data_IF_922577693613
#
_entry.id   IF_922577693613
#
_cell.length_a   1.000
_cell.length_b   1.000
_cell.length_c   1.000
_cell.angle_alpha   90.00
_cell.angle_beta   90.00
_cell.angle_gamma   90.00
#
_symmetry.space_group_name_H-M   'P 1'
#
loop_
_entity.id
_entity.type
_entity.pdbx_description
1 polymer ?
#
# COMPACT_ATOMS: atom_id res chain seq x y z
N UNK A 1 16.71 9.51 -13.53
CA UNK A 1 16.59 10.77 -13.30
C UNK A 1 17.52 11.57 -13.02
N UNK A 2 16.95 13.27 -12.87
CA UNK A 2 18.12 14.32 -12.35
C UNK A 2 16.77 15.25 -11.50
N UNK A 3 17.42 15.39 -10.77
CA UNK A 3 16.61 17.13 -9.89
C UNK A 3 17.14 17.62 -10.88
N UNK A 4 16.43 18.71 -11.30
CA UNK A 4 16.58 19.83 -12.60
C UNK A 4 15.69 21.28 -11.53
N UNK A 5 16.62 22.24 -11.37
CA UNK A 5 16.40 23.69 -11.34
C UNK A 5 15.46 24.20 -12.41
N UNK A 6 14.30 24.77 -12.26
CA UNK A 6 13.37 25.26 -13.20
C UNK A 6 12.15 25.77 -12.96
N UNK A 7 11.27 26.23 -13.58
CA UNK A 7 9.58 26.75 -13.79
C UNK A 7 9.28 25.68 -14.13
N UNK A 8 8.06 25.29 -14.10
CA UNK A 8 7.51 23.81 -14.62
C UNK A 8 6.78 23.86 -14.60
N UNK A 9 5.65 23.49 -15.57
CA UNK A 9 3.82 23.28 -16.17
C UNK A 9 4.02 22.01 -15.53
N UNK A 10 2.71 21.25 -14.79
CA UNK A 10 2.08 20.32 -14.03
C UNK A 10 0.77 20.79 -15.16
N UNK A 11 0.70 19.47 -16.14
CA UNK A 11 -0.71 19.20 -16.85
C UNK A 11 -1.92 18.26 -16.21
N UNK A 12 -2.94 18.80 -16.47
CA UNK A 12 -4.39 18.21 -16.14
C UNK A 12 -3.85 16.10 -16.34
N UNK A 13 -3.34 15.93 -17.21
CA UNK A 13 -2.76 14.26 -17.58
C UNK A 13 -1.91 14.17 -16.69
N UNK A 14 -0.92 14.54 -16.05
CA UNK A 14 0.05 14.46 -15.16
C UNK A 14 1.12 14.38 -15.46
N UNK A 15 1.24 15.18 -16.68
CA UNK A 15 2.94 15.35 -17.27
C UNK A 15 3.04 16.64 -16.76
N UNK A 16 4.53 16.57 -17.40
CA UNK A 16 4.87 17.93 -17.24
C UNK A 16 5.79 18.64 -18.35
N UNK A 17 6.10 20.15 -18.46
CA UNK A 17 7.34 20.67 -19.21
C UNK A 17 7.72 21.27 -18.16
N UNK A 18 8.80 21.92 -19.07
CA UNK A 18 9.50 23.30 -18.41
C UNK A 18 9.09 24.46 -19.03
N UNK A 19 8.58 25.71 -17.75
CA UNK A 19 7.72 26.89 -18.93
C UNK A 19 8.89 27.37 -18.72
N UNK A 20 8.36 28.62 -20.04
CA UNK A 20 9.55 29.75 -21.14
C UNK A 20 8.49 31.25 -20.62
N UNK A 21 7.51 30.89 -19.32
CA UNK A 21 7.18 32.16 -18.83
C UNK A 21 6.09 33.16 -19.54
N UNK A 22 5.52 32.23 -20.70
CA UNK A 22 4.53 32.92 -21.52
C UNK A 22 3.34 32.26 -21.48
N UNK A 23 3.09 31.00 -21.09
CA UNK A 23 2.62 30.25 -20.75
C UNK A 23 0.83 30.78 -20.12
N UNK A 24 -0.75 30.69 -20.86
CA UNK A 24 -1.65 30.82 -19.91
C UNK A 24 -1.86 29.73 -18.98
N UNK A 25 -1.61 30.14 -17.42
CA UNK A 25 -2.01 29.32 -16.35
C UNK A 25 -2.67 29.11 -15.56
N UNK A 26 -3.47 28.10 -15.02
CA UNK A 26 -5.02 28.58 -13.67
C UNK A 26 -4.39 29.23 -12.69
N UNK A 27 -3.07 28.35 -12.22
CA UNK A 27 -2.69 29.29 -10.85
C UNK A 27 -0.67 28.93 -11.26
N UNK A 28 -0.26 30.22 -10.56
CA UNK A 28 1.20 30.25 -10.36
C UNK A 28 1.77 29.81 -8.53
N UNK A 29 2.45 29.27 -8.81
CA UNK A 29 3.08 28.54 -7.10
C UNK A 29 4.40 28.91 -7.35
N UNK A 30 4.43 29.95 -5.95
CA UNK A 30 6.16 29.78 -5.57
C UNK A 30 7.20 29.00 -5.52
N UNK A 31 7.71 27.87 -6.20
CA UNK A 31 8.56 26.47 -5.98
C UNK A 31 9.96 26.89 -5.47
N UNK A 32 10.33 28.57 -5.13
CA UNK A 32 12.35 28.72 -4.76
C UNK A 32 12.48 28.14 -3.65
N UNK A 33 12.05 27.44 -2.69
CA UNK A 33 12.03 26.98 -1.73
C UNK A 33 10.89 25.62 -1.41
N UNK A 34 10.72 25.06 -2.45
CA UNK A 34 10.18 23.43 -2.60
C UNK A 34 10.97 22.52 -3.79
N UNK A 35 10.98 21.58 -3.41
CA UNK A 35 11.10 20.18 -4.26
C UNK A 35 10.09 19.83 -4.55
N UNK A 36 9.79 19.48 -6.11
CA UNK A 36 8.62 18.94 -6.29
C UNK A 36 9.17 17.51 -7.17
N UNK A 37 8.37 16.09 -6.99
CA UNK A 37 8.46 14.89 -7.29
C UNK A 37 6.89 14.06 -7.41
N UNK A 38 7.25 13.28 -7.84
CA UNK A 38 6.17 11.94 -8.65
C UNK A 38 5.65 12.07 -6.78
N UNK A 39 4.48 11.46 -6.65
CA UNK A 39 3.74 11.38 -5.70
C UNK A 39 4.19 9.66 -4.89
N UNK A 40 4.65 9.38 -3.84
CA UNK A 40 3.98 8.68 -3.04
C UNK A 40 2.75 7.24 -3.41
N UNK A 41 3.47 5.67 -3.34
CA UNK A 41 2.21 4.51 -3.75
C UNK A 41 2.66 3.84 -2.88
N UNK A 42 1.65 3.40 -2.57
CA UNK A 42 1.07 2.27 -1.46
C UNK A 42 0.74 1.05 -1.51
N UNK A 43 1.63 0.28 -2.46
CA UNK A 43 0.76 -0.91 -2.95
C UNK A 43 0.73 -2.16 -1.75
N UNK A 44 0.65 -1.80 -0.60
CA UNK A 44 0.08 -3.26 0.11
C UNK A 44 -0.34 -2.25 1.37
N UNK A 45 -1.54 -2.44 1.71
CA UNK A 45 -2.29 -1.46 3.01
C UNK A 45 -3.53 -2.27 3.63
N UNK A 46 -4.07 -2.28 5.17
CA UNK A 46 -5.54 -2.32 5.56
C UNK A 46 -6.13 -0.75 5.84
N UNK A 47 -6.74 -0.53 5.50
CA UNK A 47 -6.71 1.20 5.24
C UNK A 47 -7.53 1.36 7.17
N UNK A 48 -8.45 0.28 7.45
CA UNK A 48 -9.53 -0.02 8.60
C UNK A 48 -8.88 0.08 9.43
N UNK A 49 -7.36 -0.67 9.25
CA UNK A 49 -6.52 -0.67 10.88
C UNK A 49 -6.38 0.36 11.42
N UNK A 50 -6.23 1.78 10.68
CA UNK A 50 -5.89 2.67 12.37
C UNK A 50 -6.62 2.25 13.22
N UNK A 51 -7.69 1.80 13.34
CA UNK A 51 -8.10 1.89 14.80
C UNK A 51 -7.47 0.46 15.26
N UNK A 52 -6.89 0.01 14.76
CA UNK A 52 -5.84 -1.52 15.16
C UNK A 52 -4.39 -1.22 15.92
N UNK A 53 -4.27 0.49 15.36
CA UNK A 53 -3.09 0.96 15.89
C UNK A 53 -2.49 0.74 17.42
N UNK A 54 -1.08 -0.22 17.28
CA UNK A 54 -0.29 -0.21 18.35
C UNK A 54 -1.11 -1.68 19.23
N UNK A 55 -2.01 -2.19 18.69
CA UNK A 55 -2.68 -3.16 19.08
C UNK A 55 -2.03 -5.19 19.12
N UNK A 56 -1.78 -5.56 20.10
CA UNK A 56 -0.60 -6.17 20.25
C UNK A 56 0.76 -6.39 19.97
N UNK A 57 1.18 -4.93 20.31
CA UNK A 57 2.49 -4.81 20.51
C UNK A 57 3.37 -5.80 21.12
N UNK A 58 4.66 -6.42 20.26
CA UNK A 58 5.62 -7.76 20.59
C UNK A 58 5.32 -9.08 20.54
N UNK A 59 4.28 -8.97 19.34
CA UNK A 59 3.92 -10.75 19.21
C UNK A 59 4.37 -10.99 17.94
N UNK A 60 4.31 -12.45 18.12
CA UNK A 60 4.97 -12.93 16.88
C UNK A 60 3.61 -12.83 15.77
N UNK A 61 3.62 -13.30 14.55
CA UNK A 61 2.46 -12.98 13.18
C UNK A 61 1.10 -13.93 13.74
N UNK A 62 1.60 -15.22 14.37
CA UNK A 62 0.40 -16.04 14.41
C UNK A 62 -0.63 -15.58 15.93
N UNK A 63 0.39 -15.64 16.59
CA UNK A 63 -0.24 -15.02 18.38
C UNK A 63 -1.05 -13.69 17.65
N UNK A 64 -0.68 -12.76 17.34
CA UNK A 64 -0.81 -11.27 17.01
C UNK A 64 -2.43 -11.62 16.56
N UNK A 65 -2.43 -12.06 15.27
CA UNK A 65 -3.54 -12.77 14.10
C UNK A 65 -4.64 -13.19 15.42
N UNK A 66 -4.15 -14.52 15.95
CA UNK A 66 -5.43 -15.04 16.80
C UNK A 66 -5.51 -14.60 18.00
N UNK A 67 -5.12 -13.58 18.61
CA UNK A 67 -5.20 -13.28 20.09
C UNK A 67 -5.55 -11.48 19.95
N UNK A 68 -5.65 -11.02 19.21
CA UNK A 68 -5.73 -9.44 19.04
C UNK A 68 -6.32 -8.85 17.48
N UNK A 69 -6.20 -9.33 16.26
CA UNK A 69 -6.63 -8.96 15.16
C UNK A 69 -8.25 -9.75 14.89
N UNK A 70 -7.92 -11.38 14.44
CA UNK A 70 -9.25 -11.79 14.57
C UNK A 70 -10.38 -11.41 15.57
N UNK A 71 -9.84 -11.65 16.68
CA UNK A 71 -10.66 -11.07 17.94
C UNK A 71 -11.93 -9.73 17.67
N UNK A 72 -10.71 -8.46 17.43
CA UNK A 72 -10.93 -7.12 17.12
C UNK A 72 -12.11 -7.20 15.54
N UNK A 73 -11.52 -7.93 14.47
CA UNK A 73 -12.61 -8.14 13.06
C UNK A 73 -13.93 -8.37 13.57
N UNK A 74 -14.18 -9.00 14.41
CA UNK A 74 -15.46 -9.70 14.72
C UNK A 74 -16.07 -8.68 15.07
N UNK A 75 -15.58 -7.64 15.48
CA UNK A 75 -16.74 -6.10 16.47
C UNK A 75 -15.76 -5.35 15.12
N UNK A 76 -15.52 -5.00 14.12
CA UNK A 76 -15.75 -4.51 12.80
C UNK A 76 -16.97 -4.06 12.60
N UNK A 77 -17.86 -3.05 12.06
CA UNK A 77 -18.38 -2.64 11.41
C UNK A 77 -18.41 -1.88 9.99
N UNK A 78 -19.11 -1.87 9.19
CA UNK A 78 -18.85 -1.00 8.11
C UNK A 78 -18.42 0.80 8.20
N UNK A 79 -19.13 1.04 9.29
CA UNK A 79 -19.20 2.34 10.17
C UNK A 79 -17.79 3.08 11.09
N UNK A 80 -17.15 1.71 11.73
CA UNK A 80 -15.58 1.64 12.24
C UNK A 80 -14.38 1.76 10.90
N UNK A 81 -15.00 0.62 9.71
CA UNK A 81 -14.07 0.79 8.76
C UNK A 81 -14.32 1.89 8.42
N UNK A 82 -15.12 2.67 8.11
CA UNK A 82 -15.39 4.32 7.47
C UNK A 82 -14.24 4.89 7.83
N UNK A 83 -14.57 5.49 9.21
CA UNK A 83 -13.78 5.81 10.05
C UNK A 83 -12.03 5.19 10.42
N UNK A 84 -11.49 4.54 10.55
CA UNK A 84 -10.28 3.65 10.35
C UNK A 84 -9.94 4.72 8.87
N UNK A 85 -10.81 4.24 7.74
CA UNK A 85 -10.36 4.33 6.70
C UNK A 85 -9.94 6.01 6.25
N UNK A 86 -10.99 7.03 6.47
CA UNK A 86 -10.55 8.45 6.95
C UNK A 86 -9.76 8.76 7.12
N UNK A 87 -8.89 8.19 8.46
CA UNK A 87 -7.65 8.59 9.01
C UNK A 87 -6.61 7.68 8.30
N UNK A 88 -6.50 6.66 8.16
CA UNK A 88 -5.64 6.65 7.20
C UNK A 88 -5.40 6.83 5.70
N UNK A 89 -6.34 7.85 4.96
CA UNK A 89 -6.32 8.57 4.17
C UNK A 89 -5.77 9.78 4.14
N UNK A 90 -6.03 10.26 5.54
CA UNK A 90 -5.75 11.62 6.05
C UNK A 90 -4.27 11.38 6.17
N UNK A 91 -3.97 10.34 6.87
CA UNK A 91 -2.40 10.59 6.81
C UNK A 91 -1.62 10.38 5.55
N UNK A 92 -2.18 9.38 5.00
CA UNK A 92 -1.48 8.90 3.37
C UNK A 92 -1.24 10.28 2.62
N UNK A 93 -2.25 11.25 2.50
CA UNK A 93 -2.49 12.24 1.99
C UNK A 93 -1.20 13.56 2.81
N UNK A 94 -1.03 13.51 3.72
CA UNK A 94 -0.06 14.31 4.77
C UNK A 94 1.25 13.97 4.58
N UNK A 95 1.47 12.56 4.37
CA UNK A 95 2.73 12.16 3.95
C UNK A 95 2.82 12.47 2.24
N UNK A 96 2.18 12.68 1.30
CA UNK A 96 2.57 12.50 -0.14
C UNK A 96 2.47 11.20 -0.46
N UNK A 97 1.16 10.56 -0.44
CA UNK A 97 1.00 9.01 -0.87
C UNK A 97 -0.34 9.63 -1.41
N UNK A 98 -0.53 9.33 -2.91
CA UNK A 98 -1.55 9.82 -3.74
C UNK A 98 -2.21 7.83 -4.18
N UNK A 99 -1.83 7.14 -3.55
CA UNK A 99 -2.34 5.69 -3.92
C UNK A 99 -2.24 4.84 -3.13
N UNK A 100 -3.48 4.11 -2.74
CA UNK A 100 -3.36 2.84 -2.27
C UNK A 100 -4.25 1.50 -2.33
N UNK A 101 -3.57 0.20 -2.59
CA UNK A 101 -3.91 -0.60 -2.65
C UNK A 101 -3.73 -1.57 -1.34
N UNK A 102 -5.64 -1.63 -0.98
CA UNK A 102 -6.02 -2.29 0.29
C UNK A 102 -6.42 -3.53 0.04
N UNK A 103 -6.34 -4.14 1.44
CA UNK A 103 -7.35 -5.04 1.30
C UNK A 103 -7.89 -5.29 2.70
N UNK A 104 -9.25 -5.03 2.87
CA UNK A 104 -9.81 -5.53 4.07
C UNK A 104 -11.36 -5.76 4.10
N UNK A 105 -12.11 -5.76 4.83
CA UNK A 105 -13.63 -6.37 4.92
C UNK A 105 -14.15 -4.70 4.51
N UNK A 106 -15.55 -4.75 4.29
CA UNK A 106 -16.07 -3.71 3.86
C UNK A 106 -15.70 -3.07 2.94
N UNK A 107 -15.56 -3.75 1.61
CA UNK A 107 -15.08 -2.56 0.81
C UNK A 107 -15.83 -1.97 -0.02
N UNK A 108 -17.33 -2.19 0.23
CA UNK A 108 -18.32 -0.83 -0.25
C UNK A 108 -18.70 0.45 0.95
N UNK A 109 -18.00 -0.03 1.87
CA UNK A 109 -17.43 1.33 2.69
C UNK A 109 -16.73 1.93 2.95
N UNK A 110 -15.20 1.35 2.59
CA UNK A 110 -13.94 1.62 2.26
C UNK A 110 -14.04 2.63 0.39
N UNK A 111 -14.42 2.11 -0.24
CA UNK A 111 -13.82 2.50 -2.13
C UNK A 111 -14.44 4.43 -1.69
N UNK A 112 -15.96 4.46 -1.43
CA UNK A 112 -16.74 5.57 -1.51
C UNK A 112 -14.92 6.95 -0.66
N UNK A 113 -15.03 6.77 0.50
CA UNK A 113 -14.25 7.65 1.08
C UNK A 113 -12.85 7.39 0.53
N UNK A 114 -12.32 6.77 0.30
CA UNK A 114 -10.78 6.57 -1.14
C UNK A 114 -11.01 7.31 -2.17
N UNK A 115 -12.31 7.05 -3.02
CA UNK A 115 -12.78 7.85 -3.70
C UNK A 115 -13.05 9.92 -3.93
N UNK A 116 -13.49 9.99 -2.55
CA UNK A 116 -13.98 11.28 -1.99
C UNK A 116 -12.89 11.80 -1.59
N UNK A 117 -12.41 10.87 -1.07
CA UNK A 117 -10.63 11.67 -0.37
C UNK A 117 -9.59 12.33 -1.93
N UNK A 118 -9.61 11.81 -2.98
CA UNK A 118 -9.43 12.32 -4.36
C UNK A 118 -7.74 11.67 -4.47
N UNK A 119 -7.46 10.94 -3.63
CA UNK A 119 -6.79 9.67 -4.36
C UNK A 119 -6.96 8.56 -5.10
N UNK A 120 -6.26 8.02 -5.81
CA UNK A 120 -6.23 6.80 -6.09
C UNK A 120 -5.85 5.48 -5.31
N UNK A 121 -6.80 4.44 -5.85
CA UNK A 121 -6.75 3.01 -5.03
C UNK A 121 -7.40 1.85 -5.97
N UNK A 122 -7.40 0.99 -5.16
CA UNK A 122 -7.43 -0.15 -5.72
C UNK A 122 -8.41 -0.49 -4.21
N UNK A 123 -9.53 -1.16 -3.96
CA UNK A 123 -9.77 -1.75 -3.06
C UNK A 123 -10.39 -2.88 -2.86
N UNK A 124 -9.36 -4.04 -2.21
CA UNK A 124 -9.57 -5.15 -2.57
C UNK A 124 -10.77 -6.44 -1.60
N UNK A 125 -12.06 -6.49 -1.97
CA UNK A 125 -12.89 -7.13 -0.96
C UNK A 125 -12.49 -8.72 -0.88
N UNK A 126 -12.62 -9.29 0.34
CA UNK A 126 -12.37 -10.64 0.12
C UNK A 126 -13.25 -11.39 -0.08
N UNK A 127 -12.41 -12.52 -0.56
CA UNK A 127 -13.44 -13.86 -0.93
C UNK A 127 -12.37 -15.07 0.34
N UNK A 128 -12.79 -14.87 1.35
CA UNK A 128 -11.92 -15.73 2.42
C UNK A 128 -12.83 -16.76 3.11
N UNK A 129 -12.51 -18.05 3.22
CA UNK A 129 -12.95 -18.75 4.28
C UNK A 129 -12.34 -18.96 5.77
N UNK A 130 -11.78 -17.74 6.00
CA UNK A 130 -11.05 -17.32 7.18
C UNK A 130 -11.72 -16.09 7.88
N UNK A 131 -12.07 -15.75 8.99
CA UNK A 131 -12.20 -16.52 10.11
C UNK A 131 -13.33 -17.63 9.82
N UNK A 132 -13.27 -18.84 10.05
CA UNK A 132 -14.91 -19.90 9.59
C UNK A 132 -15.58 -19.03 10.17
N UNK A 133 -17.43 -18.77 9.64
CA UNK A 133 -18.13 -18.28 10.02
C UNK A 133 -18.72 -19.26 11.07
N UNK A 134 -19.20 -18.86 12.28
CA UNK A 134 -20.36 -19.38 13.55
C UNK A 134 -21.43 -19.84 12.90
N UNK A 135 -21.89 -20.47 13.64
CA UNK A 135 -23.70 -21.54 13.14
C UNK A 135 -24.54 -19.99 13.06
N UNK A 136 -25.01 -19.61 12.38
CA UNK A 136 -25.96 -18.38 11.96
C UNK A 136 -25.56 -17.14 11.53
N UNK A 137 -24.02 -16.78 11.13
CA UNK A 137 -23.71 -15.91 10.67
C UNK A 137 -24.05 -16.25 9.11
N UNK A 138 -24.28 -14.81 8.54
CA UNK A 138 -24.71 -14.66 6.43
C UNK A 138 -23.96 -15.43 6.26
N UNK A 139 -24.24 -16.07 5.11
CA UNK A 139 -23.55 -16.80 3.98
C UNK A 139 -22.44 -15.78 3.35
N UNK A 140 -21.35 -15.93 3.45
CA UNK A 140 -20.23 -15.37 2.58
C UNK A 140 -20.35 -15.26 0.69
N UNK A 141 -21.72 -16.33 0.76
CA UNK A 141 -21.59 -15.92 -0.79
C UNK A 141 -22.39 -14.31 -1.11
N UNK A 142 -23.04 -13.86 0.26
CA UNK A 142 -23.81 -12.79 -0.17
C UNK A 142 -22.82 -11.57 0.02
N UNK A 143 -21.37 -11.79 0.44
CA UNK A 143 -19.86 -10.69 0.46
C UNK A 143 -19.46 -10.80 -1.25
N UNK A 144 -19.44 -11.70 -1.65
CA UNK A 144 -18.87 -12.68 -2.58
C UNK A 144 -19.77 -11.67 -3.46
N UNK A 145 -21.18 -11.57 -3.92
CA UNK A 145 -21.84 -11.47 -4.58
C UNK A 145 -21.72 -9.61 -4.88
N UNK A 146 -21.99 -9.61 -3.43
CA UNK A 146 -21.98 -7.65 -3.34
C UNK A 146 -20.52 -7.02 -4.16
N UNK A 147 -19.57 -7.78 -3.90
CA UNK A 147 -18.10 -7.70 -4.29
C UNK A 147 -18.20 -8.06 -6.08
N UNK A 148 -18.85 -8.84 -6.57
CA UNK A 148 -19.17 -8.76 -8.22
C UNK A 148 -20.05 -8.11 -8.65
N UNK A 149 -20.39 -7.38 -7.67
CA UNK A 149 -21.87 -6.38 -8.16
C UNK A 149 -21.04 -4.70 -8.71
N UNK A 150 -20.01 -4.63 -7.45
CA UNK A 150 -19.25 -3.23 -6.71
C UNK A 150 -18.36 -3.54 -8.49
N UNK A 151 -17.80 -4.69 -8.31
CA UNK A 151 -16.58 -4.69 -10.06
C UNK A 151 -17.16 -4.62 -10.99
N UNK A 152 -18.59 -5.00 -11.11
CA UNK A 152 -19.08 -4.59 -12.45
C UNK A 152 -19.79 -3.68 -12.83
N UNK A 153 -19.82 -2.65 -11.40
CA UNK A 153 -20.07 -1.85 -11.54
C UNK A 153 -19.04 -0.05 -12.13
N UNK A 154 -17.81 -0.85 -12.15
CA UNK A 154 -16.81 -0.10 -12.54
C UNK A 154 -16.58 1.13 -11.71
N UNK A 155 -15.16 1.55 -12.07
CA UNK A 155 -14.77 2.58 -10.95
C UNK A 155 -15.06 3.49 -10.39
N UNK A 156 -14.88 3.75 -9.31
CA UNK A 156 -15.05 5.48 -8.17
C UNK A 156 -14.41 6.68 -8.85
N UNK A 157 -14.60 7.84 -8.15
CA UNK A 157 -14.09 8.55 -8.02
C UNK A 157 -13.27 8.89 -9.35
N UNK A 158 -14.58 9.12 -10.38
CA UNK A 158 -13.70 9.55 -11.88
C UNK A 158 -13.01 8.80 -12.21
N UNK A 159 -12.81 7.40 -12.13
CA UNK A 159 -12.01 6.40 -12.93
C UNK A 159 -10.73 5.93 -11.80
N UNK A 160 -10.65 7.07 -10.91
CA UNK A 160 -9.45 6.91 -9.65
C UNK A 160 -9.30 5.55 -8.74
N UNK A 161 -10.76 4.96 -8.61
CA UNK A 161 -10.62 3.66 -7.44
C UNK A 161 -11.34 2.72 -8.11
N UNK A 162 -10.37 1.66 -8.37
CA UNK A 162 -10.88 0.19 -8.90
C UNK A 162 -11.33 -0.88 -7.67
N UNK A 163 -11.98 -1.38 -8.15
CA UNK A 163 -12.18 -2.51 -7.05
C UNK A 163 -11.59 -4.09 -7.58
N UNK A 164 -11.14 -4.69 -6.67
CA UNK A 164 -10.20 -5.87 -6.66
C UNK A 164 -10.48 -6.86 -6.17
N UNK A 165 -10.00 -7.66 -6.16
CA UNK A 165 -10.75 -9.46 -4.99
C UNK A 165 -9.39 -9.74 -4.72
N UNK A 166 -9.11 -10.00 -2.89
CA UNK A 166 -8.83 -10.13 -1.52
C UNK A 166 -9.03 -11.57 -1.67
N UNK A 167 -7.68 -12.42 -1.70
CA UNK A 167 -7.97 -13.61 -0.84
C UNK A 167 -6.57 -13.57 0.30
N UNK A 168 -6.81 -13.91 1.58
CA UNK A 168 -6.05 -13.52 2.56
C UNK A 168 -4.62 -14.41 2.17
N UNK A 169 -4.26 -15.65 2.28
CA UNK A 169 -3.56 -16.38 2.34
C UNK A 169 -3.04 -17.53 2.26
N UNK A 170 -2.37 -18.46 1.57
CA UNK A 170 -2.58 -20.05 1.21
C UNK A 170 -2.92 -21.03 2.48
N UNK A 171 -2.62 -20.29 3.48
CA UNK A 171 -2.85 -21.11 5.22
C UNK A 171 -4.51 -20.54 5.25
N UNK A 172 -5.01 -19.57 5.13
CA UNK A 172 -6.41 -19.21 5.82
C UNK A 172 -7.60 -19.22 4.22
N UNK A 173 -7.20 -19.98 3.03
CA UNK A 173 -7.69 -20.09 1.57
C UNK A 173 -7.93 -21.43 1.77
N UNK A 174 -9.18 -22.39 1.06
CA UNK A 174 -9.14 -23.11 0.90
C UNK A 174 -8.79 -23.10 -1.00
N UNK A 175 -8.39 -24.22 -1.67
CA UNK A 175 -8.31 -24.36 -2.87
C UNK A 175 -9.28 -24.13 -4.11
N UNK A 176 -10.30 -24.24 -3.36
CA UNK A 176 -11.77 -23.66 -3.94
C UNK A 176 -11.97 -22.36 -4.15
N UNK A 177 -11.52 -21.75 -2.53
CA UNK A 177 -11.35 -20.12 -3.13
C UNK A 177 -10.67 -19.29 -3.86
N UNK A 178 -9.07 -19.92 -3.64
CA UNK A 178 -8.09 -19.39 -4.32
C UNK A 178 -8.89 -19.46 -5.96
N UNK A 179 -9.00 -20.74 -6.50
CA UNK A 179 -9.59 -20.97 -7.94
C UNK A 179 -10.46 -19.98 -8.12
N UNK A 180 -11.80 -19.96 -7.28
CA UNK A 180 -12.92 -19.09 -7.70
C UNK A 180 -12.77 -17.35 -7.63
N UNK A 181 -11.56 -17.21 -6.87
CA UNK A 181 -10.94 -15.63 -6.99
C UNK A 181 -10.58 -15.32 -8.37
N UNK A 182 -9.43 -16.43 -8.66
CA UNK A 182 -8.89 -16.60 -9.93
C UNK A 182 -9.42 -16.59 -11.38
N UNK A 183 -10.63 -16.99 -11.13
CA UNK A 183 -11.78 -17.16 -12.15
C UNK A 183 -12.70 -15.43 -12.08
N UNK A 184 -12.72 -15.40 -11.48
CA UNK A 184 -13.63 -14.08 -10.93
C UNK A 184 -13.03 -13.10 -11.44
N UNK A 185 -11.57 -12.84 -11.28
CA UNK A 185 -10.40 -11.90 -12.25
C UNK A 185 -10.76 -11.79 -13.68
N UNK A 186 -10.10 -13.09 -13.58
CA UNK A 186 -10.57 -13.14 -15.40
C UNK A 186 -11.45 -12.90 -15.87
N UNK A 187 -12.55 -13.49 -15.31
CA UNK A 187 -14.43 -13.05 -15.94
C UNK A 187 -14.46 -11.44 -16.04
N UNK A 188 -13.93 -10.71 -14.72
CA UNK A 188 -14.44 -9.58 -14.43
C UNK A 188 -13.26 -8.51 -14.52
N UNK A 189 -12.15 -9.15 -15.06
CA UNK A 189 -10.93 -8.31 -15.36
C UNK A 189 -10.20 -7.33 -14.14
N UNK A 190 -10.59 -7.85 -12.90
CA UNK A 190 -10.44 -7.82 -11.34
C UNK A 190 -8.98 -7.67 -10.75
N UNK A 191 -8.46 -6.63 -10.31
CA UNK A 191 -7.07 -7.07 -9.69
C UNK A 191 -6.99 -8.13 -8.77
N UNK A 192 -5.92 -9.28 -8.67
CA UNK A 192 -6.27 -9.99 -7.53
C UNK A 192 -4.80 -9.49 -6.39
N UNK A 193 -5.01 -9.53 -5.21
CA UNK A 193 -4.49 -9.01 -4.26
C UNK A 193 -4.27 -10.28 -2.95
N UNK A 194 -3.02 -10.87 -1.91
CA UNK A 194 -3.06 -11.81 -1.93
C UNK A 194 -1.46 -11.46 -0.77
N UNK A 195 -1.62 -11.94 0.71
CA UNK A 195 -0.33 -11.88 1.15
C UNK A 195 0.39 -13.47 0.75
N UNK A 196 1.56 -13.27 0.50
CA UNK A 196 2.35 -14.86 0.44
C UNK A 196 3.74 -14.64 0.88
N UNK A 197 4.24 -16.01 1.21
CA UNK A 197 5.37 -16.17 1.62
C UNK A 197 6.58 -15.33 2.62
N UNK A 198 5.44 -14.82 3.77
CA UNK A 198 5.61 -14.05 4.52
C UNK A 198 6.64 -14.41 5.89
N UNK A 199 5.95 -15.60 5.79
CA UNK A 199 6.59 -16.35 7.20
C UNK A 199 7.43 -17.68 7.09
N UNK A 200 8.50 -17.63 7.35
CA UNK A 200 8.74 -19.13 7.60
C UNK A 200 7.79 -20.44 8.03
N UNK A 201 6.94 -20.10 8.62
CA UNK A 201 6.10 -20.89 9.25
C UNK A 201 4.75 -21.71 8.43
N UNK A 202 4.80 -20.33 7.74
CA UNK A 202 4.09 -20.69 6.22
C UNK A 202 4.24 -21.19 5.17
N UNK A 203 5.40 -20.95 4.79
CA UNK A 203 6.45 -21.29 3.86
C UNK A 203 6.40 -23.31 4.19
N UNK A 204 7.22 -23.37 5.55
CA UNK A 204 6.94 -24.93 6.20
C UNK A 204 5.34 -25.63 5.70
N UNK A 205 4.76 -24.91 6.62
CA UNK A 205 3.13 -25.38 6.38
C UNK A 205 2.77 -25.44 4.97
N UNK A 206 2.56 -25.18 4.17
CA UNK A 206 2.23 -24.78 2.56
C UNK A 206 3.15 -26.22 2.04
N UNK A 207 4.53 -26.76 2.10
CA UNK A 207 5.35 -27.40 1.75
C UNK A 207 5.05 -28.91 2.49
N UNK A 208 4.83 -29.14 3.54
CA UNK A 208 4.20 -30.03 4.50
C UNK A 208 3.22 -30.68 3.66
N UNK A 209 2.11 -29.79 3.38
CA UNK A 209 0.88 -29.95 2.78
C UNK A 209 0.41 -30.24 1.59
N UNK A 210 1.40 -29.44 0.33
CA UNK A 210 1.33 -29.87 -0.57
C UNK A 210 2.28 -29.93 -1.53
N UNK A 211 3.11 -30.31 -0.85
CA UNK A 211 4.71 -30.44 -1.53
C UNK A 211 5.99 -29.20 -2.67
N UNK A 212 4.98 -28.42 -2.18
CA UNK A 212 5.52 -27.30 -2.69
C UNK A 212 5.54 -25.81 -1.94
N UNK A 213 6.26 -24.42 -2.40
CA UNK A 213 5.81 -23.36 -1.73
C UNK A 213 5.33 -22.94 -2.07
N UNK A 214 4.28 -21.82 -1.21
CA UNK A 214 3.29 -20.79 -1.86
C UNK A 214 2.94 -20.33 -3.07
N UNK A 215 3.75 -20.04 -3.38
CA UNK A 215 4.09 -19.09 -4.78
C UNK A 215 3.70 -20.17 -6.15
N UNK A 216 4.79 -21.37 -6.08
CA UNK A 216 4.98 -22.41 -7.05
C UNK A 216 3.32 -23.47 -6.51
N UNK A 217 2.73 -23.48 -5.42
CA UNK A 217 1.41 -23.98 -5.22
C UNK A 217 0.20 -22.87 -6.03
N UNK A 218 0.44 -22.09 -5.83
CA UNK A 218 -0.37 -20.61 -6.25
C UNK A 218 -0.48 -20.68 -7.82
N UNK A 219 0.62 -21.17 -8.76
CA UNK A 219 0.82 -21.16 -9.82
C UNK A 219 0.38 -22.82 -10.51
N UNK A 220 0.55 -23.99 -9.64
CA UNK A 220 -0.22 -24.87 -10.11
C UNK A 220 -1.29 -25.19 -10.04
N UNK A 221 -2.18 -24.38 -9.22
CA UNK A 221 -3.86 -24.21 -9.64
C UNK A 221 -3.80 -23.14 -10.18
N UNK A 222 -3.37 -22.77 -11.18
CA UNK A 222 -3.64 -21.54 -12.17
C UNK A 222 -4.25 -20.33 -11.53
N UNK A 223 -3.48 -19.72 -10.54
CA UNK A 223 -4.15 -18.80 -9.70
C UNK A 223 -3.84 -17.45 -10.37
N UNK A 224 -2.44 -17.24 -10.92
CA UNK A 224 -2.13 -15.50 -11.33
C UNK A 224 -3.08 -14.96 -12.16
N UNK A 225 -3.13 -13.79 -12.62
CA UNK A 225 -3.79 -13.21 -13.16
C UNK A 225 -2.72 -11.72 -13.31
N UNK A 226 -2.75 -10.93 -14.82
CA UNK A 226 -1.75 -10.08 -15.00
C UNK A 226 -1.89 -8.96 -13.79
N UNK A 227 -0.70 -8.40 -13.25
CA UNK A 227 -1.09 -7.55 -12.31
C UNK A 227 -1.24 -8.14 -10.62
N UNK A 228 -1.36 -9.46 -10.53
CA UNK A 228 -1.96 -10.40 -9.10
C UNK A 228 -0.98 -9.76 -8.26
N UNK A 229 -1.07 -8.93 -6.78
CA UNK A 229 -0.61 -8.22 -6.35
C UNK A 229 0.19 -9.02 -4.91
N UNK A 230 1.40 -9.60 -4.90
CA UNK A 230 1.55 -10.37 -3.91
C UNK A 230 2.60 -9.42 -3.03
N UNK A 231 1.80 -9.72 -1.50
CA UNK A 231 2.24 -8.81 -0.38
C UNK A 231 3.21 -9.60 0.09
N UNK A 232 4.23 -9.11 0.84
CA UNK A 232 5.58 -9.27 1.62
C UNK A 232 6.81 -10.07 1.10
N UNK A 233 6.28 -11.57 0.41
CA UNK A 233 7.24 -11.92 -0.34
C UNK A 233 8.88 -12.25 -0.19
N UNK A 234 8.66 -12.41 1.25
CA UNK A 234 9.63 -12.52 2.06
C UNK A 234 10.75 -13.66 2.26
N UNK A 235 10.06 -14.79 2.12
CA UNK A 235 10.77 -15.79 1.64
C UNK A 235 10.55 -16.80 0.38
N UNK A 236 10.80 -16.12 -0.54
CA UNK A 236 10.63 -16.83 -1.98
C UNK A 236 12.08 -17.53 -2.52
N UNK A 237 12.00 -18.51 -3.08
CA UNK A 237 13.07 -19.11 -3.99
C UNK A 237 13.01 -18.40 -4.98
N UNK A 238 14.80 -18.87 -5.93
CA UNK A 238 14.72 -18.57 -6.87
C UNK A 238 13.75 -19.28 -8.25
N UNK A 239 13.20 -20.36 -8.00
CA UNK A 239 11.85 -20.48 -9.26
C UNK A 239 10.82 -19.48 -8.61
N UNK A 240 10.16 -19.44 -7.83
CA UNK A 240 9.01 -18.48 -7.43
C UNK A 240 9.08 -16.99 -7.91
N UNK A 241 10.38 -16.63 -7.91
CA UNK A 241 10.56 -15.12 -8.47
C UNK A 241 10.64 -14.74 -10.13
N UNK A 242 10.75 -16.25 -10.71
CA UNK A 242 10.62 -16.42 -12.12
C UNK A 242 9.17 -17.17 -12.41
N UNK A 243 8.32 -17.35 -11.46
CA UNK A 243 7.04 -17.80 -11.53
C UNK A 243 6.30 -16.16 -11.58
N UNK A 244 6.37 -15.03 -10.60
CA UNK A 244 5.90 -14.35 -10.16
C UNK A 244 6.24 -12.99 -11.75
N UNK A 245 7.49 -13.35 -11.75
CA UNK A 245 7.78 -12.14 -13.08
C UNK A 245 7.19 -12.88 -14.29
N UNK A 246 7.12 -14.12 -14.96
CA UNK A 246 6.16 -14.47 -16.07
C UNK A 246 4.78 -14.89 -15.68
N UNK A 247 3.93 -14.14 -14.54
CA UNK A 247 2.42 -14.05 -14.42
C UNK A 247 2.32 -12.23 -14.57
N UNK A 248 3.65 -11.41 -14.52
CA UNK A 248 3.51 -10.21 -14.63
C UNK A 248 2.64 -9.58 -13.58
N UNK A 249 3.34 -9.99 -12.21
CA UNK A 249 2.84 -10.37 -10.64
C UNK A 249 3.77 -9.25 -10.40
N UNK A 250 2.89 -8.13 -9.02
CA UNK A 250 3.72 -7.74 -8.26
C UNK A 250 4.18 -8.21 -6.96
N UNK A 251 5.07 -7.98 -6.65
CA UNK A 251 5.93 -8.14 -5.47
C UNK A 251 6.09 -7.28 -4.18
N UNK A 252 4.85 -7.15 -3.51
CA UNK A 252 4.88 -5.52 -2.31
C UNK A 252 5.89 -6.15 -1.50
N UNK A 253 7.01 -5.30 -0.94
CA UNK A 253 7.88 -5.04 0.22
C UNK A 253 7.67 -4.22 1.09
N UNK A 254 7.04 -4.87 2.08
CA UNK A 254 6.47 -4.30 3.15
C UNK A 254 7.99 -4.29 4.64
N UNK A 255 8.61 -3.38 4.53
CA UNK A 255 9.92 -4.18 5.41
C UNK A 255 9.31 -3.81 6.73
N UNK A 256 8.70 -2.82 7.23
CA UNK A 256 8.93 -1.77 8.58
C UNK A 256 7.61 -3.20 9.79
N UNK A 257 6.27 -3.66 9.16
CA UNK A 257 5.40 -4.60 9.09
C UNK A 257 6.27 -6.02 9.43
N UNK A 258 7.15 -6.53 8.53
CA UNK A 258 8.53 -7.88 8.40
C UNK A 258 9.59 -7.77 9.56
N UNK A 259 9.25 -6.34 9.94
CA UNK A 259 10.45 -6.46 10.65
C UNK A 259 10.39 -6.19 12.19
N UNK A 260 8.69 -5.31 12.37
CA UNK A 260 7.96 -5.29 13.74
C UNK A 260 7.85 -7.23 14.02
N UNK A 261 7.37 -7.39 12.89
CA UNK A 261 6.44 -8.87 13.56
C UNK A 261 7.12 -9.74 13.35
N UNK A 262 8.76 -9.68 13.17
CA UNK A 262 9.82 -10.65 13.25
C UNK A 262 9.50 -11.51 12.10
N UNK A 263 9.19 -11.50 10.96
CA UNK A 263 8.57 -12.40 10.10
C UNK A 263 9.88 -13.57 9.61
N UNK A 264 11.39 -13.03 9.71
CA UNK A 264 12.60 -13.24 9.79
C UNK A 264 13.06 -13.61 8.30
N UNK A 265 11.99 -13.19 7.42
CA UNK A 265 13.13 -13.03 5.74
C UNK A 265 12.93 -11.91 5.52
N UNK A 266 14.14 -11.22 4.52
CA UNK A 266 13.40 -10.17 3.90
C UNK A 266 13.63 -10.52 2.50
N UNK A 267 12.32 -9.80 1.46
CA UNK A 267 12.56 -9.74 0.10
C UNK A 267 13.91 -9.56 -0.35
N UNK A 268 14.16 -10.65 -1.14
CA UNK A 268 15.78 -9.74 -1.90
C UNK A 268 15.52 -9.27 -2.78
N UNK A 269 15.52 -7.68 -2.90
CA UNK A 269 15.60 -6.82 -3.84
C UNK A 269 16.50 -6.98 -5.19
N UNK A 270 17.37 -6.91 -5.19
CA UNK A 270 18.47 -7.41 -6.16
C UNK A 270 18.11 -8.97 -6.74
N UNK A 271 17.98 -9.65 -6.37
CA UNK A 271 17.32 -11.13 -6.64
C UNK A 271 15.86 -10.99 -7.17
N UNK A 272 15.24 -10.13 -7.06
CA UNK A 272 13.70 -9.72 -7.59
C UNK A 272 14.01 -8.79 -9.04
N UNK A 273 14.80 -8.04 -9.11
CA UNK A 273 15.00 -7.48 -10.05
C UNK A 273 15.94 -7.84 -11.23
N UNK A 274 16.71 -8.64 -10.78
CA UNK A 274 17.57 -9.76 -11.95
C UNK A 274 16.34 -11.00 -12.33
N UNK A 275 15.25 -11.19 -11.75
CA UNK A 275 14.35 -12.51 -11.92
C UNK A 275 13.62 -11.86 -12.85
N UNK A 276 13.14 -10.40 -13.22
CA UNK A 276 12.65 -9.35 -13.80
C UNK A 276 11.28 -8.95 -13.14
N UNK A 277 11.25 -9.13 -11.80
CA UNK A 277 9.61 -8.89 -11.29
C UNK A 277 9.37 -7.70 -11.05
N UNK A 278 8.16 -7.40 -10.70
CA UNK A 278 7.65 -5.88 -10.61
C UNK A 278 7.95 -5.60 -9.38
N UNK A 279 8.75 -4.99 -8.46
CA UNK A 279 8.68 -4.73 -7.36
C UNK A 279 8.15 -3.30 -6.86
N UNK A 280 7.72 -3.60 -5.89
CA UNK A 280 6.63 -2.33 -5.24
C UNK A 280 6.83 -2.22 -3.94
N UNK A 281 6.53 -1.15 -2.80
CA UNK A 281 6.47 -1.06 -1.92
C UNK A 281 5.22 -0.81 -0.98
N UNK A 282 4.71 -1.63 0.12
CA UNK A 282 3.36 -0.89 0.63
C UNK A 282 3.92 -1.34 2.50
N UNK A 283 2.83 -0.67 3.23
CA UNK A 283 3.14 -0.07 4.78
C UNK A 283 2.87 -1.40 5.33
N UNK A 284 2.10 -2.08 4.96
CA UNK A 284 0.94 -2.94 5.09
C UNK A 284 -0.18 -2.39 6.49
N UNK A 285 -0.87 -2.99 7.21
CA UNK A 285 -1.63 -2.23 7.92
C UNK A 285 -0.92 -1.37 9.16
N UNK A 286 -1.78 -0.39 9.88
CA UNK A 286 -1.09 0.48 10.50
C UNK A 286 -1.20 -0.40 11.95
N UNK A 287 -1.83 -1.77 12.01
CA UNK A 287 -1.81 -2.24 13.35
C UNK A 287 -0.62 -3.10 13.48
N UNK A 288 0.05 -3.41 12.39
CA UNK A 288 1.22 -3.97 11.80
C UNK A 288 2.65 -2.71 11.90
N UNK A 289 2.31 -2.06 11.24
CA UNK A 289 3.34 -0.91 11.02
C UNK A 289 3.51 0.69 12.08
N UNK A 290 2.44 0.53 12.37
CA UNK A 290 2.02 1.80 13.23
C UNK A 290 1.79 3.07 12.26
N UNK A 291 2.68 3.02 11.38
CA UNK A 291 2.59 4.48 10.28
C UNK A 291 1.94 3.91 8.80
N UNK A 292 1.70 4.58 8.28
CA UNK A 292 1.40 4.83 6.84
C UNK A 292 2.22 6.10 5.77
N UNK A 293 3.16 6.02 6.38
CA UNK A 293 4.61 6.76 6.03
C UNK A 293 5.33 6.13 5.24
N UNK A 294 4.91 5.84 3.98
CA UNK A 294 5.63 5.63 2.97
C UNK A 294 7.08 6.53 2.54
N UNK A 295 7.59 6.94 3.05
CA UNK A 295 8.78 7.34 3.36
C UNK A 295 9.38 6.40 4.23
N UNK A 296 9.28 6.30 5.56
CA UNK A 296 10.07 5.12 6.62
C UNK A 296 10.07 4.15 5.63
N UNK A 297 8.88 3.64 5.12
CA UNK A 297 9.05 2.37 4.19
C UNK A 297 9.89 2.36 3.28
N UNK A 298 10.40 3.30 2.30
CA UNK A 298 11.09 3.55 1.46
C UNK A 298 12.50 3.73 2.45
N UNK A 299 12.82 4.44 3.32
CA UNK A 299 14.17 4.34 3.75
C UNK A 299 14.35 3.11 4.45
N UNK A 300 13.30 2.27 5.48
CA UNK A 300 13.71 1.13 6.10
C UNK A 300 14.44 0.13 4.93
N UNK A 301 13.37 0.04 3.78
CA UNK A 301 13.71 -0.74 2.53
C UNK A 301 15.07 -0.50 2.02
N UNK A 302 15.50 0.62 1.98
CA UNK A 302 16.72 1.38 1.33
C UNK A 302 18.26 0.45 2.63
N UNK A 303 17.37 0.73 3.99
CA UNK A 303 18.51 0.09 4.91
C UNK A 303 18.79 -1.26 5.23
N UNK A 304 17.86 -2.09 5.29
CA UNK A 304 17.54 -3.75 5.26
C UNK A 304 18.23 -4.48 4.19
N UNK A 305 17.85 -3.50 2.68
CA UNK A 305 18.95 -4.42 1.24
C UNK A 305 20.08 -4.21 1.61
N UNK A 306 20.74 -2.82 2.12
CA UNK A 306 22.00 -2.87 2.50
C UNK A 306 22.98 -3.31 3.23
N UNK A 307 22.15 -3.66 4.12
CA UNK A 307 22.76 -4.47 5.69
C UNK A 307 22.74 -5.79 5.12
N UNK A 308 21.29 -6.51 4.90
CA UNK A 308 21.55 -7.61 4.47
C UNK A 308 22.41 -8.52 3.39
N UNK A 309 22.62 -7.60 2.42
CA UNK A 309 23.51 -7.86 1.50
C UNK A 309 24.89 -7.43 1.38
N UNK A 310 25.15 -6.47 2.49
CA UNK A 310 26.36 -5.91 2.61
C UNK A 310 26.89 -5.46 1.55
N UNK A 311 25.76 -4.28 0.78
CA UNK A 311 26.25 -3.48 0.08
C UNK A 311 25.45 -2.28 0.10
N UNK A 312 26.39 -1.41 0.23
CA UNK A 312 25.81 0.13 0.37
C UNK A 312 25.41 0.89 -0.86
N UNK A 313 25.43 0.17 -2.05
CA UNK A 313 24.78 0.54 -3.61
C UNK A 313 23.38 0.10 -3.68
N UNK A 314 22.78 -1.28 -3.26
CA UNK A 314 21.65 -1.12 -3.51
C UNK A 314 20.60 -0.01 -2.91
N UNK A 315 19.56 -0.15 -3.52
CA UNK A 315 18.60 1.01 -3.41
C UNK A 315 19.41 1.69 -2.97
N UNK A 316 19.83 2.77 -3.92
CA UNK A 316 20.16 4.19 -3.77
C UNK A 316 19.64 5.64 -3.31
N UNK A 317 19.77 6.38 -2.79
CA UNK A 317 18.48 7.80 -2.89
C UNK A 317 17.70 7.70 -4.24
N UNK A 318 18.55 7.45 -5.33
CA UNK A 318 17.65 7.93 -6.35
C UNK A 318 16.76 6.47 -6.94
N UNK A 319 17.51 5.36 -6.81
CA UNK A 319 16.78 4.20 -6.84
C UNK A 319 15.57 4.10 -6.12
N UNK A 320 15.69 4.42 -4.79
CA UNK A 320 14.88 4.01 -3.26
C UNK A 320 13.55 5.15 -3.42
N UNK A 321 13.65 6.17 -4.30
CA UNK A 321 12.69 7.14 -4.46
C UNK A 321 12.40 6.59 -5.64
N UNK A 322 12.67 6.24 -6.81
CA UNK A 322 11.82 5.71 -7.82
C UNK A 322 11.12 4.57 -7.61
N UNK A 323 11.15 3.33 -6.89
CA UNK A 323 10.49 2.71 -6.27
C UNK A 323 9.33 3.26 -5.39
N UNK A 324 9.58 4.03 -4.30
CA UNK A 324 8.52 4.44 -3.83
C UNK A 324 7.40 5.35 -4.58
N UNK A 325 7.99 5.68 -5.63
CA UNK A 325 6.72 6.71 -6.54
C UNK A 325 6.44 5.55 -7.81
N UNK A 326 6.97 4.38 -8.13
CA UNK A 326 6.80 3.79 -8.96
C UNK A 326 5.29 3.66 -9.37
N UNK A 327 4.95 4.12 -10.80
CA UNK A 327 3.85 4.18 -11.21
C UNK A 327 2.84 5.60 -10.89
N UNK A 328 3.22 6.44 -10.15
CA UNK A 328 2.96 7.63 -10.12
C UNK A 328 2.81 8.12 -11.50
N UNK A 329 1.26 9.05 -11.47
CA UNK A 329 0.97 10.16 -12.38
C UNK A 329 1.04 11.50 -11.10
N UNK A 330 1.12 11.49 -10.31
CA UNK A 330 0.35 12.84 -9.48
C UNK A 330 1.64 13.38 -9.02
N UNK A 331 1.85 14.70 -8.71
CA UNK A 331 2.40 15.77 -7.72
C UNK A 331 2.24 15.72 -6.52
N UNK A 332 3.83 15.91 -5.77
CA UNK A 332 3.57 16.28 -4.73
C UNK A 332 5.26 17.62 -4.05
N UNK A 333 4.57 18.09 -3.70
CA UNK A 333 5.74 19.16 -3.15
C UNK A 333 6.42 19.09 -1.53
N UNK A 334 7.60 19.44 -1.50
CA UNK A 334 8.11 19.13 0.22
C UNK A 334 8.87 20.35 0.07
N UNK A 335 9.01 20.60 1.38
CA UNK A 335 9.18 21.99 2.27
C UNK A 335 10.77 21.53 2.16
N UNK A 336 11.41 22.24 1.75
CA UNK A 336 13.27 22.79 1.28
C UNK A 336 13.72 23.82 2.33
N UNK A 337 13.27 24.36 2.87
CA UNK A 337 13.36 25.00 4.32
C UNK A 337 13.91 24.51 5.56
N UNK A 338 13.56 23.59 5.88
CA UNK A 338 13.68 22.62 6.80
C UNK A 338 15.21 22.28 6.84
N UNK A 339 15.71 22.29 8.12
CA UNK A 339 17.02 22.11 8.63
C UNK A 339 17.40 20.57 8.75
N UNK A 340 16.69 19.83 8.66
CA UNK A 340 16.57 18.57 7.76
C UNK A 340 17.24 17.99 6.41
N UNK A 341 16.55 19.57 5.84
CA UNK A 341 16.90 19.19 4.27
C UNK A 341 18.34 19.95 3.98
N UNK A 342 18.94 20.03 4.79
CA UNK A 342 20.70 21.06 4.94
C UNK A 342 21.54 20.35 5.49
N UNK A 343 22.55 20.64 4.50
CA UNK A 343 22.94 21.58 3.34
C UNK A 343 22.43 20.67 2.15
N UNK A 344 22.04 21.47 1.46
CA UNK A 344 21.16 20.59 -0.11
C UNK A 344 22.86 20.43 -0.71
N UNK A 345 23.75 21.28 -0.51
CA UNK A 345 24.74 20.95 -2.00
C UNK A 345 24.43 21.33 -3.38
N UNK A 346 25.39 20.65 -4.01
CA UNK A 346 25.18 21.21 -5.23
C UNK A 346 24.70 19.25 -6.05
N UNK A 347 23.56 19.34 -6.70
CA UNK A 347 23.06 17.54 -6.80
C UNK A 347 22.17 16.80 -6.43
N UNK A 348 21.36 16.10 -7.18
CA UNK A 348 20.11 16.14 -6.74
C UNK A 348 20.37 14.85 -5.67
N UNK A 349 21.58 13.70 -4.77
CA UNK A 349 21.51 13.02 -4.92
C UNK A 349 21.27 13.40 -3.26
N UNK A 350 22.03 14.59 -2.71
CA UNK A 350 21.78 14.75 -1.62
C UNK A 350 20.52 15.43 -1.25
N UNK A 351 19.64 16.04 -2.00
CA UNK A 351 18.59 16.19 -1.85
C UNK A 351 17.36 14.80 -1.33
N UNK A 352 17.34 14.16 -2.39
CA UNK A 352 17.14 13.02 -2.28
C UNK A 352 17.13 11.83 -0.87
N UNK A 353 18.25 12.01 -0.69
CA UNK A 353 19.33 11.32 0.49
C UNK A 353 18.16 12.11 1.92
N UNK A 354 18.76 13.34 1.78
CA UNK A 354 17.46 14.09 3.14
C UNK A 354 16.83 13.76 2.93
N UNK A 355 15.49 13.98 1.67
CA UNK A 355 13.92 13.84 1.81
C UNK A 355 13.94 12.15 2.24
N UNK A 356 15.15 11.09 2.10
CA UNK A 356 14.10 9.89 2.39
C UNK A 356 14.89 9.51 3.68
N UNK A 357 15.96 10.16 4.32
CA UNK A 357 16.55 9.43 5.37
C UNK A 357 16.51 10.14 6.53
N UNK A 358 15.97 11.59 6.33
CA UNK A 358 15.63 12.18 7.71
C UNK A 358 14.28 12.82 7.32
N UNK A 359 13.47 13.22 5.92
CA UNK A 359 12.56 13.75 5.87
C UNK A 359 12.08 15.37 5.91
N UNK A 360 11.03 15.82 5.51
CA UNK A 360 10.63 16.61 5.53
C UNK A 360 8.96 17.13 5.46
N UNK A 361 8.41 18.14 5.62
CA UNK A 361 6.92 17.74 5.32
C UNK A 361 6.76 18.28 3.80
N UNK A 362 5.23 17.46 3.96
CA UNK A 362 4.65 17.40 1.97
C UNK A 362 3.50 18.50 2.58
N UNK A 363 3.65 19.69 1.51
CA UNK A 363 3.43 20.75 1.57
C UNK A 363 2.15 20.63 0.65
N UNK A 364 2.11 20.52 -1.04
CA UNK A 364 0.99 20.28 -1.42
C UNK A 364 1.03 19.09 -1.90
N UNK A 365 -0.07 18.44 -2.63
CA UNK A 365 -0.82 17.40 -3.38
C UNK A 365 -1.09 17.15 -4.17
N UNK A 366 -1.34 17.02 -5.48
CA UNK A 366 -2.08 17.08 -6.75
C UNK A 366 -2.01 15.69 -7.33
N UNK A 367 -3.63 15.68 -7.84
CA UNK A 367 -4.31 14.34 -8.34
C UNK A 367 -4.82 14.86 -9.25
N UNK A 368 -4.47 14.63 -10.80
CA UNK A 368 -5.18 14.75 -11.56
C UNK A 368 -4.76 16.23 -12.09
N UNK A 369 -4.00 16.98 -11.42
CA UNK A 369 -3.62 18.16 -11.66
C UNK A 369 -4.97 19.17 -10.54
N UNK A 370 -5.06 18.03 -9.46
CA UNK A 370 -6.23 18.88 -9.06
C UNK A 370 -5.54 19.00 -7.24
N UNK A 371 -5.59 19.98 -6.97
CA UNK A 371 -4.85 19.81 -5.35
C UNK A 371 -5.83 19.47 -4.08
N UNK A 372 -5.51 18.33 -3.79
CA UNK A 372 -5.80 17.43 -2.86
C UNK A 372 -5.61 17.94 -1.21
N UNK A 373 -4.17 18.77 -1.67
CA UNK A 373 -3.32 19.37 -0.32
C UNK A 373 -2.49 20.51 -0.04
N UNK A 374 -2.37 21.65 0.60
CA UNK A 374 -2.20 23.10 -0.02
C UNK A 374 -2.01 23.21 1.01
N UNK A 375 -0.24 24.23 0.88
CA UNK A 375 -0.04 24.58 2.26
C UNK A 375 0.51 23.91 3.72
N UNK A 376 0.38 22.73 3.50
CA UNK A 376 0.62 21.31 4.34
C UNK A 376 -1.18 21.42 4.93
N UNK A 377 -2.37 21.72 4.85
CA UNK A 377 -3.85 21.82 5.04
C UNK A 377 -4.47 20.40 3.88
N UNK A 378 -4.74 19.52 4.04
CA UNK A 378 -5.66 18.59 3.36
C UNK A 378 -6.59 19.66 3.09
N UNK A 379 -7.77 19.46 1.89
CA UNK A 379 -8.41 20.58 1.38
C UNK A 379 -10.13 19.19 1.36
N UNK A 380 -9.65 17.93 1.51
CA UNK A 380 -10.49 16.77 1.00
C UNK A 380 -10.74 16.44 1.83
N UNK A 381 -10.42 16.57 3.32
CA UNK A 381 -10.76 16.19 4.44
C UNK A 381 -10.36 16.99 5.75
N UNK A 382 -11.28 16.80 6.60
CA UNK A 382 -11.40 17.77 7.65
C UNK A 382 -10.32 16.76 8.88
N UNK A 383 -9.22 17.15 8.83
CA UNK A 383 -8.11 16.25 9.89
C UNK A 383 -8.49 16.44 11.10
N UNK A 384 -8.91 17.65 11.54
CA UNK A 384 -9.04 17.84 13.38
C UNK A 384 -10.35 17.04 13.60
N UNK A 385 -11.29 16.74 12.52
CA UNK A 385 -12.66 16.17 12.78
C UNK A 385 -12.30 14.64 12.90
N UNK A 386 -11.56 14.18 12.10
CA UNK A 386 -11.00 12.95 11.41
C UNK A 386 -10.67 12.00 12.47
N UNK A 387 -9.50 12.80 13.27
CA UNK A 387 -9.17 12.64 14.59
C UNK A 387 -9.73 12.30 15.34
N UNK A 388 -11.05 13.11 15.60
CA UNK A 388 -11.70 13.05 17.34
C UNK A 388 -12.35 11.90 16.91
N UNK A 389 -13.17 11.56 15.89
CA UNK A 389 -13.90 10.51 15.30
C UNK A 389 -12.92 9.10 15.51
N UNK A 390 -12.18 9.13 15.11
CA UNK A 390 -11.15 7.77 15.21
C UNK A 390 -11.15 7.63 16.82
N UNK A 391 -10.15 9.06 17.86
CA UNK A 391 -10.42 8.33 18.77
C UNK A 391 -11.94 7.98 19.29
N UNK A 392 -12.80 8.61 19.40
CA UNK A 392 -13.92 8.40 20.17
C UNK A 392 -14.40 6.45 19.60
N UNK A 393 -14.38 6.71 17.96
CA UNK A 393 -14.29 5.26 18.02
C UNK A 393 -13.87 4.06 18.72
N UNK A 394 -12.74 4.40 18.66
CA UNK A 394 -11.45 3.86 19.47
C UNK A 394 -11.88 2.95 20.73
N UNK A 395 -12.14 4.27 21.37
CA UNK A 395 -13.17 4.26 22.85
C UNK A 395 -13.64 2.57 22.83
N UNK A 396 -14.85 3.05 22.12
CA UNK A 396 -16.14 1.81 21.90
C UNK A 396 -15.50 0.69 21.81
N UNK A 397 -15.12 0.62 20.51
CA UNK A 397 -14.24 -0.50 20.01
C UNK A 397 -13.20 -1.46 20.60
N UNK A 398 -12.25 -0.64 21.39
CA UNK A 398 -11.43 -1.24 22.59
C UNK A 398 -12.12 -2.03 23.66
N UNK A 399 -13.04 -1.19 24.33
CA UNK A 399 -14.34 -1.50 25.65
C UNK A 399 -14.77 -2.86 25.26
N UNK A 400 -14.89 -3.42 23.93
CA UNK A 400 -15.58 -4.67 23.54
C UNK A 400 -14.72 -6.05 22.72
N UNK A 401 -12.90 -5.55 23.03
CA UNK A 401 -12.07 -6.93 22.99
C UNK A 401 -11.07 -6.89 24.35
#
# INVERSE_FOLDING_TARGET
GVVREGDFLLHEDGSYSLSNGDEDVLEVIDGSEMLITRSLQNWHTHLPMTLNRSMGEGMALMDWLQTSIFPSERNLTPELASIGTRASVAEMISGGTTFACDMYHFPSAIAPIVADSGIRGIVCGPTTDWPPAEEGEEDSGNAIRELESMIRSGPLGSGRVEIGIATHAVYTCSEEVLRKASEMSRELGARLHIHTSETREEVAQCHEKTGMYPIEYLDSIDYFTEGTVCAHCGWVTKKEMRILARNDSHAVHCPVSNQKLACGGTMSYPAMIEAGVDVRLGTDGAASNNGLDMRAEAKTASLIQKHDHWDATILNPLETWQLATKGSSDWVTWDLTDIRMRPRGRGSRRVLSNLIYSGTSCLDVFVDGIAIRRSGKTLTLNEERVSLDLEEAAQDYYSEI
#
